data_IF_601108649804
#
_entry.id   IF_601108649804
#
_cell.length_a   1.000
_cell.length_b   1.000
_cell.length_c   1.000
_cell.angle_alpha   90.00
_cell.angle_beta   90.00
_cell.angle_gamma   90.00
#
_symmetry.space_group_name_H-M   'P 1'
#
loop_
_entity.id
_entity.type
_entity.pdbx_description
1 polymer ?
#
# COMPACT_ATOMS: atom_id res chain seq x y z
N UNK A 1 -13.51 24.77 -21.58
CA UNK A 1 -14.36 24.18 -20.50
C UNK A 1 -13.17 23.76 -19.34
N UNK A 2 -13.76 24.36 -18.38
CA UNK A 2 -12.78 23.96 -17.00
C UNK A 2 -13.37 22.28 -16.62
N UNK A 3 -12.59 21.68 -16.39
CA UNK A 3 -12.87 20.10 -15.71
C UNK A 3 -13.86 20.73 -14.62
N UNK A 4 -14.62 20.01 -13.98
CA UNK A 4 -15.45 19.85 -12.76
C UNK A 4 -14.68 18.91 -11.84
N UNK A 5 -14.10 19.68 -10.51
CA UNK A 5 -12.82 19.08 -9.75
C UNK A 5 -13.78 17.56 -9.70
N UNK A 6 -13.81 16.17 -8.60
CA UNK A 6 -14.21 15.65 -8.52
C UNK A 6 -14.76 15.75 -7.62
N UNK A 7 -15.54 14.89 -6.86
CA UNK A 7 -16.18 14.91 -5.26
C UNK A 7 -15.06 14.31 -4.99
N UNK A 8 -15.49 14.81 -3.56
CA UNK A 8 -13.92 14.31 -2.30
C UNK A 8 -14.22 12.85 -2.31
N UNK A 9 -13.53 12.23 -2.56
CA UNK A 9 -13.90 10.31 -2.26
C UNK A 9 -14.65 10.26 -0.92
N UNK A 10 -15.20 9.75 -0.53
CA UNK A 10 -16.10 9.16 0.88
C UNK A 10 -15.21 9.17 2.16
N UNK A 11 -14.33 8.08 1.31
CA UNK A 11 -12.95 7.90 2.48
C UNK A 11 -11.73 7.55 1.87
N UNK A 12 -10.69 7.49 2.62
CA UNK A 12 -9.26 6.93 1.71
C UNK A 12 -8.97 5.70 3.10
N UNK A 13 -8.10 5.01 2.69
CA UNK A 13 -7.41 4.46 3.16
C UNK A 13 -5.72 4.17 3.07
N UNK A 14 -4.79 4.07 4.05
CA UNK A 14 -3.67 3.95 4.18
C UNK A 14 -3.59 2.09 5.01
N UNK A 15 -2.15 1.96 4.39
CA UNK A 15 -1.25 0.78 5.12
C UNK A 15 -0.18 0.42 4.87
N UNK A 16 0.39 0.32 6.37
CA UNK A 16 1.57 0.41 6.36
C UNK A 16 2.49 -0.71 6.11
N UNK A 17 3.11 -0.57 5.14
CA UNK A 17 4.17 -2.42 4.67
C UNK A 17 4.66 -2.48 5.46
N UNK A 18 4.54 -3.43 6.67
CA UNK A 18 5.64 -3.96 7.88
C UNK A 18 6.26 -5.04 7.36
N UNK A 19 7.55 -5.69 6.87
CA UNK A 19 8.17 -6.48 6.72
C UNK A 19 7.82 -7.31 7.82
N UNK A 20 7.05 -9.01 7.17
CA UNK A 20 6.19 -10.03 8.31
C UNK A 20 5.38 -9.77 9.20
N UNK A 21 4.54 -9.02 8.94
CA UNK A 21 3.40 -8.74 9.05
C UNK A 21 2.17 -7.99 8.46
N UNK A 22 3.02 -7.48 7.34
CA UNK A 22 1.47 -7.02 6.39
C UNK A 22 2.55 -7.13 5.07
N UNK A 23 2.08 -8.20 4.60
CA UNK A 23 2.76 -8.39 3.11
C UNK A 23 1.54 -8.66 2.04
N UNK A 24 1.90 -9.07 1.07
CA UNK A 24 1.06 -9.42 -0.66
C UNK A 24 -0.63 -9.59 0.28
N UNK A 25 -0.47 -11.04 1.08
CA UNK A 25 -1.78 -11.97 1.23
C UNK A 25 -2.62 -10.96 2.19
N UNK A 26 -2.19 -9.88 3.11
CA UNK A 26 -2.99 -8.66 4.38
C UNK A 26 -3.58 -7.93 3.29
N UNK A 27 -2.34 -7.21 2.04
CA UNK A 27 -2.60 -6.44 1.50
C UNK A 27 -4.17 -6.87 0.46
N UNK A 28 -4.40 -7.98 -0.15
CA UNK A 28 -5.14 -8.50 -1.16
C UNK A 28 -5.94 -8.69 -0.33
N UNK A 29 -6.38 -8.86 1.02
CA UNK A 29 -7.71 -8.85 2.20
C UNK A 29 -8.05 -7.35 2.07
N UNK A 30 -7.58 -6.55 2.39
CA UNK A 30 -7.65 -5.36 2.88
C UNK A 30 -8.21 -4.44 1.41
N UNK A 31 -7.69 -5.21 0.64
CA UNK A 31 -7.54 -4.14 -0.77
C UNK A 31 -9.39 -4.73 -1.39
N UNK A 32 -9.59 -6.00 -1.18
CA UNK A 32 -10.32 -6.68 -2.05
C UNK A 32 -11.70 -6.26 -0.74
N UNK A 33 -12.18 -5.87 0.17
CA UNK A 33 -12.80 -5.29 1.05
C UNK A 33 -13.07 -3.60 1.05
N UNK A 34 -11.91 -2.80 0.49
CA UNK A 34 -12.07 -1.32 0.35
C UNK A 34 -12.69 -1.47 -1.00
N UNK A 35 -12.27 -2.25 -2.19
CA UNK A 35 -12.96 -2.74 -3.27
C UNK A 35 -14.50 -3.01 -3.32
N UNK A 36 -15.26 -3.58 -2.38
CA UNK A 36 -16.40 -3.92 -2.13
C UNK A 36 -16.96 -2.75 -1.69
N UNK A 37 -16.72 -2.30 -0.98
CA UNK A 37 -17.15 -0.86 -0.39
C UNK A 37 -17.15 0.30 -1.85
N UNK A 38 -16.34 0.78 -2.07
CA UNK A 38 -15.61 1.73 -3.72
C UNK A 38 -14.32 1.46 -4.03
N UNK A 39 -14.47 0.47 -5.70
CA UNK A 39 -13.02 0.48 -6.48
C UNK A 39 -11.95 1.77 -6.63
N UNK A 40 -13.12 3.01 -6.45
CA UNK A 40 -12.28 4.23 -6.34
C UNK A 40 -12.33 4.70 -5.68
N UNK A 41 -11.74 4.23 -4.11
CA UNK A 41 -11.68 4.98 -3.13
C UNK A 41 -9.15 5.10 -2.87
N UNK A 42 -9.23 6.06 -3.09
CA UNK A 42 -8.20 6.23 -2.73
C UNK A 42 -7.05 5.06 -1.53
N UNK A 43 -6.04 4.61 -2.15
CA UNK A 43 -5.62 3.44 -1.45
C UNK A 43 -3.88 3.50 -1.27
N UNK A 44 -3.37 4.28 -0.51
CA UNK A 44 -2.05 4.39 -0.09
C UNK A 44 -1.44 3.03 0.84
N UNK A 45 -0.05 2.33 0.12
CA UNK A 45 0.51 1.38 0.78
C UNK A 45 1.95 2.31 1.40
N UNK A 46 2.33 3.09 2.52
CA UNK A 46 3.38 3.40 2.91
C UNK A 46 4.35 2.27 3.23
N UNK A 47 5.38 3.10 2.74
CA UNK A 47 6.67 2.46 2.78
C UNK A 47 7.23 2.67 4.72
N UNK A 48 7.39 1.27 5.26
CA UNK A 48 8.12 1.30 6.78
C UNK A 48 9.33 2.06 6.53
N UNK A 49 9.91 2.50 7.66
CA UNK A 49 11.32 2.71 8.05
C UNK A 49 11.45 1.77 9.75
N UNK A 50 12.41 1.25 9.83
CA UNK A 50 12.55 0.57 11.23
C UNK A 50 13.05 2.04 12.42
N UNK A 51 12.59 2.53 12.53
CA UNK A 51 12.69 3.31 14.04
C UNK A 51 12.09 3.20 15.39
N UNK A 52 12.41 3.69 16.11
CA UNK A 52 12.01 3.84 17.61
C UNK A 52 11.99 2.55 18.03
N UNK A 53 10.62 1.62 18.32
CA UNK A 53 10.86 0.40 18.97
C UNK A 53 10.94 -0.53 18.05
N UNK A 54 10.55 -0.31 16.76
CA UNK A 54 10.79 -1.59 15.83
C UNK A 54 12.04 -1.51 15.36
N UNK A 55 13.45 -1.05 15.47
CA UNK A 55 14.48 -1.08 14.51
C UNK A 55 15.18 -2.36 14.15
N UNK A 56 14.33 -3.54 14.56
CA UNK A 56 15.20 -5.05 14.55
C UNK A 56 14.30 -5.26 12.71
N UNK A 57 13.43 -5.10 12.59
CA UNK A 57 12.79 -4.94 11.20
C UNK A 57 13.97 -4.37 10.37
N UNK A 58 13.54 -4.80 8.74
CA UNK A 58 14.07 -4.39 7.59
C UNK A 58 13.19 -3.02 7.20
N UNK A 59 13.41 -2.07 6.30
CA UNK A 59 12.62 -1.17 5.47
C UNK A 59 11.88 -1.84 4.76
N UNK A 60 10.88 -1.31 4.28
CA UNK A 60 10.48 -2.26 3.02
C UNK A 60 10.97 -2.02 1.91
N UNK A 61 11.44 -3.29 1.36
CA UNK A 61 11.72 -3.90 -0.26
C UNK A 61 10.70 -3.11 -1.27
N UNK A 62 11.50 -2.94 -2.29
CA UNK A 62 10.76 -2.53 -3.14
C UNK A 62 9.80 -3.76 -3.99
N UNK A 63 10.53 -5.19 -4.08
CA UNK A 63 9.69 -6.03 -4.34
C UNK A 63 8.37 -6.57 -3.43
N UNK A 64 8.54 -6.38 -2.37
CA UNK A 64 7.31 -6.22 -1.46
C UNK A 64 6.03 -5.18 -2.11
N UNK A 65 6.68 -3.93 -1.97
CA UNK A 65 6.28 -2.55 -2.50
C UNK A 65 5.45 -2.86 -3.35
N UNK A 66 5.78 -3.38 -4.10
CA UNK A 66 5.31 -3.85 -6.40
C UNK A 66 4.76 -4.84 -6.02
N UNK A 67 4.90 -5.95 -5.65
CA UNK A 67 3.97 -7.40 -5.11
C UNK A 67 2.59 -6.99 -4.83
N UNK A 68 2.74 -6.71 -3.56
CA UNK A 68 1.30 -5.49 -2.23
C UNK A 68 0.76 -4.22 -3.37
N UNK A 69 1.15 -3.68 -4.18
CA UNK A 69 0.66 -2.77 -5.44
C UNK A 69 -0.27 -3.98 -5.99
N UNK A 70 0.74 -4.97 -6.79
CA UNK A 70 0.02 -5.25 -7.75
C UNK A 70 -1.48 -6.46 -7.58
N UNK A 71 -1.48 -7.12 -6.13
CA UNK A 71 -2.47 -7.37 -5.15
C UNK A 71 -4.09 -6.83 -5.38
N UNK A 72 -3.18 -5.28 -4.42
CA UNK A 72 -4.27 -4.38 -4.44
C UNK A 72 -5.18 -4.04 -5.95
N UNK A 73 -3.93 -3.90 -6.92
CA UNK A 73 -4.58 -3.58 -8.03
C UNK A 73 -5.88 -5.01 -8.34
N UNK A 74 -5.24 -6.08 -8.58
CA UNK A 74 -5.98 -7.21 -8.87
C UNK A 74 -7.24 -7.92 -8.42
N UNK A 75 -7.06 -7.14 -6.96
CA UNK A 75 -8.60 -7.38 -6.31
C UNK A 75 -9.49 -6.11 -6.35
N UNK A 76 -9.20 -5.13 -7.36
CA UNK A 76 -10.77 -4.16 -8.40
C UNK A 76 -9.82 -2.69 -7.90
N UNK A 77 -8.75 -2.52 -6.82
CA UNK A 77 -9.09 -1.14 -6.65
C UNK A 77 -8.26 -0.21 -8.13
N UNK A 78 -8.93 1.00 -8.05
CA UNK A 78 -8.32 1.60 -8.84
C UNK A 78 -7.28 2.45 -8.42
N UNK A 79 -7.34 3.17 -7.71
CA UNK A 79 -6.41 4.13 -7.56
C UNK A 79 -5.60 4.07 -6.02
N UNK A 80 -4.86 2.89 -6.25
CA UNK A 80 -3.68 3.10 -5.42
C UNK A 80 -2.21 3.49 -5.81
N UNK A 81 -2.26 3.84 -4.71
CA UNK A 81 -0.26 4.47 -5.17
C UNK A 81 0.64 3.73 -3.68
N UNK A 82 1.60 3.52 -3.90
CA UNK A 82 2.79 3.55 -3.02
C UNK A 82 3.83 5.06 -2.38
N UNK A 83 3.01 5.34 -1.05
CA UNK A 83 3.90 6.38 -0.32
C UNK A 83 4.97 5.91 0.32
N UNK A 84 5.75 7.03 0.14
CA UNK A 84 6.95 7.39 0.74
C UNK A 84 7.90 6.67 0.09
N UNK A 85 7.86 6.76 -0.96
CA UNK A 85 8.92 5.52 -1.96
C UNK A 85 10.23 5.72 -1.86
N UNK A 86 10.41 6.81 -1.55
CA UNK A 86 11.92 7.17 -1.50
C UNK A 86 12.85 6.43 -0.25
N UNK A 87 11.87 6.02 0.48
CA UNK A 87 12.15 4.93 1.33
C UNK A 87 12.69 3.28 1.28
N UNK A 88 12.12 2.77 0.03
CA UNK A 88 12.39 1.67 -0.54
C UNK A 88 14.31 1.14 -0.64
N UNK A 89 13.76 -0.58 0.29
CA UNK A 89 15.35 -0.33 -0.71
C UNK A 89 15.35 -1.67 -1.59
N UNK A 90 16.41 -1.54 -2.04
CA UNK A 90 16.46 -2.76 -3.12
C UNK A 90 17.06 -4.11 -2.88
N UNK A 91 17.50 -4.30 -1.17
CA UNK A 91 17.53 -5.59 -0.56
C UNK A 91 16.24 -6.04 -0.04
N UNK A 92 15.34 -7.55 -0.67
CA UNK A 92 15.19 -8.13 -0.17
C UNK A 92 15.62 -8.43 1.75
N UNK A 93 14.20 -8.97 1.84
CA UNK A 93 14.52 -9.56 3.17
C UNK A 93 14.93 -11.21 3.03
N UNK A 94 15.90 -11.63 3.93
CA UNK A 94 16.67 -12.93 4.08
C UNK A 94 14.95 -14.10 4.51
N UNK A 95 15.18 -15.24 3.41
CA UNK A 95 14.01 -16.29 3.85
C UNK A 95 13.85 -16.26 5.08
#
# INVERSE_FOLDING_TARGET
LARERPEVPLFTASTLLVPGYVDEEEVRMIARFIASVNPSTPYSLLAFHPDFRMNDLPTTSRRHALEAYRAAKEEGLENVHIGNAWLLTRHDYPP
#
